data_IF_342245173416
#
_entry.id   IF_342245173416
#
_cell.length_a   1.000
_cell.length_b   1.000
_cell.length_c   1.000
_cell.angle_alpha   90.00
_cell.angle_beta   90.00
_cell.angle_gamma   90.00
#
_symmetry.space_group_name_H-M   'P 1'
#
loop_
_entity.id
_entity.type
_entity.pdbx_description
1 polymer ?
#
# COMPACT_ATOMS: atom_id res chain seq x y z
N UNK A 1 4.41 -12.38 20.01
CA UNK A 1 3.04 -12.98 20.72
C UNK A 1 2.14 -12.92 19.69
N UNK A 2 1.38 -14.37 19.78
CA UNK A 2 0.54 -14.27 18.59
C UNK A 2 -0.16 -13.59 17.94
N UNK A 3 -0.50 -13.39 16.50
CA UNK A 3 -1.58 -12.40 16.10
C UNK A 3 -2.64 -13.20 17.04
N UNK A 4 -3.23 -12.11 17.38
CA UNK A 4 -4.47 -12.36 18.72
C UNK A 4 -5.55 -13.00 16.90
N UNK A 5 -5.78 -14.19 16.57
CA UNK A 5 -6.07 -14.80 15.70
C UNK A 5 -7.54 -14.47 15.75
N UNK A 6 -8.87 -13.95 15.20
CA UNK A 6 -10.12 -13.85 15.49
C UNK A 6 -10.56 -15.00 16.31
N UNK A 7 -9.92 -16.77 16.05
CA UNK A 7 -10.07 -17.40 17.29
C UNK A 7 -9.86 -17.09 18.47
N UNK A 8 -9.03 -16.35 18.61
CA UNK A 8 -8.90 -15.83 20.32
C UNK A 8 -9.26 -15.02 21.03
N UNK A 9 -9.68 -14.05 19.89
CA UNK A 9 -10.82 -13.04 20.15
C UNK A 9 -12.21 -13.90 20.28
N UNK A 10 -12.75 -14.45 19.77
CA UNK A 10 -13.62 -15.47 19.81
C UNK A 10 -13.82 -16.64 21.35
N UNK A 11 -12.84 -17.03 21.52
CA UNK A 11 -12.56 -17.74 22.74
C UNK A 11 -12.25 -17.18 24.11
N UNK A 12 -12.30 -15.94 23.97
CA UNK A 12 -12.55 -14.89 24.74
C UNK A 12 -13.74 -14.34 24.99
N UNK A 13 -14.35 -14.15 24.05
CA UNK A 13 -15.61 -13.72 24.31
C UNK A 13 -16.76 -14.63 24.54
N UNK A 14 -16.47 -16.34 24.08
CA UNK A 14 -17.04 -17.55 24.70
C UNK A 14 -16.93 -17.55 25.91
N UNK A 15 -15.70 -17.24 26.97
CA UNK A 15 -15.69 -17.41 28.59
C UNK A 15 -16.20 -16.24 29.14
N UNK A 16 -16.25 -14.80 28.44
CA UNK A 16 -16.90 -13.82 29.10
C UNK A 16 -18.02 -13.50 28.98
N UNK A 17 -18.95 -13.68 28.10
CA UNK A 17 -19.96 -13.23 27.74
C UNK A 17 -21.03 -14.41 28.03
N UNK A 18 -22.27 -13.95 28.65
CA UNK A 18 -23.44 -14.81 28.69
C UNK A 18 -23.64 -15.62 27.10
N UNK A 19 -24.42 -16.05 27.57
CA UNK A 19 -24.99 -16.88 25.74
C UNK A 19 -25.65 -15.98 25.22
N UNK A 20 -26.66 -14.93 25.30
CA UNK A 20 -27.17 -14.27 24.84
C UNK A 20 -26.32 -13.42 24.20
N UNK A 21 -25.50 -12.55 24.75
CA UNK A 21 -24.42 -11.46 24.39
C UNK A 21 -23.16 -12.22 23.42
N UNK A 22 -22.96 -13.55 23.51
CA UNK A 22 -22.18 -14.14 22.92
C UNK A 22 -22.64 -14.50 21.42
N UNK A 23 -24.03 -14.75 21.53
CA UNK A 23 -25.04 -14.91 20.38
C UNK A 23 -25.05 -14.17 19.56
N UNK A 24 -25.33 -12.51 20.23
CA UNK A 24 -24.89 -11.43 19.37
C UNK A 24 -23.12 -10.89 18.85
N UNK A 25 -22.31 -11.13 19.78
CA UNK A 25 -20.98 -11.36 19.53
C UNK A 25 -20.57 -12.02 17.46
N UNK A 26 -21.30 -13.01 17.73
CA UNK A 26 -21.07 -13.76 16.60
C UNK A 26 -21.22 -13.47 15.55
N UNK A 27 -22.89 -13.32 15.54
CA UNK A 27 -24.08 -12.34 14.53
C UNK A 27 -23.74 -11.10 13.87
N UNK A 28 -23.22 -10.38 14.86
CA UNK A 28 -23.22 -8.35 14.74
C UNK A 28 -21.35 -8.70 14.75
N UNK A 29 -21.02 -8.58 15.90
CA UNK A 29 -19.45 -7.88 16.34
C UNK A 29 -18.19 -8.75 15.31
N UNK A 30 -18.18 -9.85 15.38
CA UNK A 30 -16.80 -10.77 14.72
C UNK A 30 -16.88 -10.63 13.10
N UNK A 31 -18.37 -10.27 12.64
CA UNK A 31 -18.47 -10.03 11.14
C UNK A 31 -17.59 -8.57 11.44
N UNK A 32 -17.93 -7.56 11.89
CA UNK A 32 -17.67 -6.25 12.10
C UNK A 32 -16.18 -6.32 12.00
N UNK A 33 -15.75 -7.13 12.96
CA UNK A 33 -14.06 -6.76 13.22
C UNK A 33 -13.33 -7.42 11.87
N UNK A 34 -13.96 -8.84 11.18
CA UNK A 34 -13.08 -9.47 10.36
C UNK A 34 -13.68 -8.39 9.36
N UNK A 35 -14.02 -7.46 8.81
CA UNK A 35 -14.46 -6.70 7.69
C UNK A 35 -13.76 -5.40 8.03
N UNK A 36 -13.48 -5.33 9.17
CA UNK A 36 -12.29 -4.00 9.70
C UNK A 36 -10.93 -4.32 9.62
N UNK A 37 -10.43 -5.51 10.04
CA UNK A 37 -9.21 -6.00 10.30
C UNK A 37 -8.12 -5.63 8.74
N UNK A 38 -9.23 -6.26 7.54
CA UNK A 38 -8.05 -6.48 6.47
C UNK A 38 -8.60 -5.03 5.68
N UNK A 39 -9.31 -3.95 6.42
CA UNK A 39 -9.68 -2.45 5.69
C UNK A 39 -8.42 -1.93 6.18
N UNK A 40 -8.36 -2.14 7.10
CA UNK A 40 -7.29 -1.06 8.32
C UNK A 40 -5.77 -0.43 7.89
N UNK A 41 -5.41 -1.92 6.93
CA UNK A 41 -4.09 -1.18 6.45
C UNK A 41 -4.54 -0.95 5.08
N UNK A 42 -5.32 -1.20 4.63
CA UNK A 42 -5.34 -1.17 2.82
C UNK A 42 -5.09 0.10 2.23
N UNK A 43 -5.42 1.24 2.66
CA UNK A 43 -4.67 2.30 1.73
C UNK A 43 -3.02 1.76 1.87
N UNK A 44 -2.31 1.38 3.28
CA UNK A 44 -0.90 1.33 3.03
C UNK A 44 -0.72 0.28 1.76
N UNK A 45 -1.39 -0.73 1.64
CA UNK A 45 -1.49 -2.26 0.75
C UNK A 45 -1.23 -1.43 -0.78
N UNK A 46 -2.16 -0.18 -0.81
CA UNK A 46 -2.81 -0.11 -2.07
C UNK A 46 -1.47 1.26 -2.23
N UNK A 47 -0.79 1.76 -1.43
CA UNK A 47 0.43 2.28 -1.46
C UNK A 47 1.92 1.85 -1.85
N UNK A 48 1.90 0.49 -1.65
CA UNK A 48 3.27 -0.76 -2.01
C UNK A 48 2.67 -1.42 -3.06
N UNK A 49 1.17 -1.29 -3.28
CA UNK A 49 0.92 -1.53 -5.09
C UNK A 49 0.98 -0.89 -6.27
N UNK A 50 0.92 0.47 -5.51
CA UNK A 50 0.71 1.24 -6.51
C UNK A 50 2.47 1.38 -7.15
N UNK A 51 2.95 1.54 -5.91
CA UNK A 51 4.91 2.02 -5.73
C UNK A 51 5.49 0.75 -6.99
N UNK A 52 5.42 -0.78 -5.97
CA UNK A 52 5.93 -1.90 -6.75
C UNK A 52 5.47 -1.96 -8.23
N UNK A 53 4.07 -1.59 -9.28
CA UNK A 53 3.83 -1.60 -10.34
C UNK A 53 4.20 -0.48 -11.03
N UNK A 54 4.76 0.90 -10.16
CA UNK A 54 5.17 1.57 -10.95
C UNK A 54 6.86 1.39 -11.35
N UNK A 55 7.44 0.88 -10.46
CA UNK A 55 8.72 -0.10 -10.53
C UNK A 55 8.63 -0.87 -11.46
N UNK A 56 7.85 -1.70 -11.69
CA UNK A 56 7.97 -2.96 -12.62
C UNK A 56 7.52 -2.02 -13.92
N UNK A 57 6.58 -1.28 -13.84
CA UNK A 57 6.47 -0.48 -15.47
C UNK A 57 7.96 0.27 -16.07
N UNK A 58 8.34 0.53 -15.28
CA UNK A 58 9.53 1.60 -15.52
C UNK A 58 10.73 0.89 -15.84
N UNK A 59 10.65 -0.16 -15.10
CA UNK A 59 11.71 -1.26 -15.46
C UNK A 59 11.32 -2.53 -16.76
N UNK A 60 10.38 -2.08 -17.59
CA UNK A 60 9.50 -3.10 -18.98
C UNK A 60 9.55 -3.97 -18.53
N UNK A 61 8.77 -4.50 -17.28
CA UNK A 61 8.87 -6.04 -17.25
C UNK A 61 7.40 -6.36 -17.66
N UNK A 62 6.60 -5.63 -17.38
CA UNK A 62 5.69 -5.80 -18.19
C UNK A 62 5.52 -5.73 -19.39
N UNK A 63 5.19 -6.58 -20.64
CA UNK A 63 5.24 -6.87 -22.13
C UNK A 63 4.36 -6.06 -22.81
N UNK A 64 2.90 -6.10 -21.62
CA UNK A 64 1.45 -5.33 -22.04
C UNK A 64 1.24 -4.27 -21.47
N UNK A 65 0.13 -3.63 -21.64
CA UNK A 65 -0.24 -2.77 -20.71
C UNK A 65 -1.18 -3.12 -19.73
N UNK A 66 -1.36 -4.44 -19.44
CA UNK A 66 -2.04 -5.22 -18.92
C UNK A 66 -0.85 -5.11 -17.40
N UNK A 67 -1.33 -4.77 -16.13
CA UNK A 67 -0.34 -5.11 -14.88
C UNK A 67 -0.65 -6.06 -14.13
N UNK A 68 -0.01 -6.88 -13.89
CA UNK A 68 0.09 -8.08 -13.09
C UNK A 68 0.54 -7.87 -11.59
N UNK A 69 -1.04 -8.07 -10.64
CA UNK A 69 -0.42 -7.93 -9.45
C UNK A 69 0.12 -8.89 -8.39
N UNK A 70 0.00 -10.09 -8.75
CA UNK A 70 0.40 -11.48 -7.90
C UNK A 70 0.72 -12.24 -8.90
N UNK A 71 1.62 -13.49 -8.71
CA UNK A 71 1.42 -14.54 -9.45
C UNK A 71 2.16 -15.78 -8.11
N UNK A 72 0.98 -16.61 -8.32
CA UNK A 72 1.26 -18.08 -7.07
C UNK A 72 2.69 -18.72 -7.58
N UNK A 73 2.95 -19.85 -6.66
CA UNK A 73 4.26 -20.56 -6.73
C UNK A 73 4.29 -21.38 -8.19
N UNK A 74 2.91 -21.64 -8.46
CA UNK A 74 2.51 -22.21 -10.11
C UNK A 74 2.18 -21.23 -10.46
N UNK A 75 3.27 -20.85 -11.17
CA UNK A 75 2.94 -19.99 -12.57
C UNK A 75 2.33 -20.52 -13.76
N UNK A 76 1.59 -20.46 -14.01
CA UNK A 76 0.50 -20.55 -15.03
C UNK A 76 1.45 -19.73 -16.53
N UNK A 77 2.05 -21.15 -17.65
CA UNK A 77 2.58 -20.62 -18.50
C UNK A 77 2.05 -19.53 -19.36
N UNK A 78 0.63 -19.18 -19.56
CA UNK A 78 -0.33 -18.29 -19.86
C UNK A 78 0.47 -16.78 -19.54
N UNK A 79 1.01 -16.68 -18.58
CA UNK A 79 1.38 -15.12 -18.01
C UNK A 79 2.90 -15.10 -18.45
N UNK A 80 3.81 -15.58 -18.88
CA UNK A 80 4.77 -15.84 -19.56
C UNK A 80 5.31 -14.78 -20.44
N UNK A 81 4.42 -14.58 -21.96
CA UNK A 81 4.31 -13.92 -22.75
C UNK A 81 3.72 -12.28 -22.43
N UNK A 82 3.50 -11.96 -21.00
CA UNK A 82 2.96 -11.04 -20.80
C UNK A 82 4.13 -10.46 -19.82
N UNK A 83 4.53 -11.27 -19.09
CA UNK A 83 5.88 -10.32 -18.00
C UNK A 83 6.84 -10.94 -18.08
N UNK A 84 8.10 -10.68 -17.76
CA UNK A 84 9.13 -10.96 -17.37
C UNK A 84 9.03 -11.80 -16.33
N UNK A 85 9.08 -12.77 -15.82
CA UNK A 85 9.16 -13.42 -14.58
C UNK A 85 9.56 -13.72 -13.99
N UNK A 86 11.10 -13.73 -14.22
CA UNK A 86 12.20 -13.63 -13.27
C UNK A 86 12.23 -12.46 -12.95
N UNK A 87 12.62 -10.91 -13.20
CA UNK A 87 12.78 -9.57 -12.65
C UNK A 87 11.51 -9.25 -11.75
N UNK A 88 9.76 -10.22 -12.45
CA UNK A 88 9.09 -9.70 -11.52
C UNK A 88 9.23 -10.35 -10.15
N UNK A 89 9.97 -11.48 -10.12
CA UNK A 89 9.95 -12.41 -8.52
C UNK A 89 11.59 -11.55 -7.89
N UNK A 90 12.44 -10.72 -8.72
CA UNK A 90 13.14 -10.23 -8.24
C UNK A 90 12.45 -8.54 -7.30
N UNK A 91 12.16 -7.84 -8.03
CA UNK A 91 11.10 -6.68 -7.76
C UNK A 91 10.72 -6.89 -6.21
N UNK A 92 9.75 -7.79 -6.55
CA UNK A 92 8.71 -8.33 -5.37
C UNK A 92 9.60 -8.39 -4.28
N UNK A 93 10.98 -8.94 -4.41
CA UNK A 93 12.09 -9.05 -2.98
C UNK A 93 12.23 -7.91 -2.56
N UNK A 94 12.07 -6.80 -3.21
CA UNK A 94 12.82 -5.61 -2.90
C UNK A 94 11.94 -5.01 -1.65
N UNK A 95 12.38 -4.09 -1.00
CA UNK A 95 12.08 -3.42 0.41
C UNK A 95 11.50 -2.86 -0.29
N UNK A 96 10.24 -1.74 0.34
CA UNK A 96 9.57 -0.63 0.31
C UNK A 96 10.75 0.21 -0.04
N UNK A 97 11.95 0.77 0.80
CA UNK A 97 12.55 1.24 0.47
C UNK A 97 13.01 1.98 -0.87
N UNK A 98 13.79 0.18 -1.05
CA UNK A 98 14.86 0.18 -2.68
C UNK A 98 14.09 0.57 -3.37
N UNK A 99 12.36 0.69 -3.33
CA UNK A 99 11.99 0.96 -4.52
C UNK A 99 11.45 2.27 -4.43
N UNK A 100 11.22 2.98 -3.47
CA UNK A 100 11.26 4.18 -3.77
C UNK A 100 11.73 5.01 -3.79
N UNK A 101 13.72 4.59 -3.35
CA UNK A 101 14.77 5.13 -3.66
C UNK A 101 15.23 5.09 -5.11
N UNK A 102 14.91 3.32 -5.95
CA UNK A 102 14.93 3.56 -7.24
C UNK A 102 14.17 4.80 -8.11
N UNK A 103 12.83 4.54 -7.62
CA UNK A 103 11.91 6.21 -8.20
C UNK A 103 12.29 7.33 -8.53
N UNK A 104 13.23 7.59 -7.25
CA UNK A 104 13.37 8.75 -6.90
C UNK A 104 14.57 8.99 -8.03
N UNK A 105 15.38 7.92 -7.55
CA UNK A 105 16.75 7.86 -8.77
C UNK A 105 16.25 8.33 -10.18
N UNK A 106 15.46 7.56 -10.75
CA UNK A 106 14.59 7.56 -12.24
C UNK A 106 13.72 8.82 -12.29
N UNK A 107 13.90 9.94 -11.34
CA UNK A 107 13.17 11.23 -11.65
C UNK A 107 11.45 10.97 -11.45
N UNK A 108 11.66 9.79 -11.20
CA UNK A 108 9.61 9.61 -11.41
C UNK A 108 9.12 9.97 -10.20
N UNK A 109 9.84 9.91 -9.17
CA UNK A 109 9.05 10.77 -7.20
C UNK A 109 10.01 11.29 -7.21
N UNK A 110 9.48 12.94 -7.23
CA UNK A 110 10.34 13.99 -7.04
C UNK A 110 10.22 14.12 -5.41
N UNK A 111 11.07 15.09 -4.62
CA UNK A 111 11.79 15.06 -3.45
C UNK A 111 10.58 15.18 -2.51
N UNK A 112 9.47 16.02 -2.57
CA UNK A 112 8.43 15.92 -0.85
C UNK A 112 7.69 14.38 -1.64
N UNK A 113 7.20 13.98 -2.56
CA UNK A 113 6.58 12.56 -2.78
C UNK A 113 7.33 11.71 -1.85
N UNK A 114 9.02 11.57 -2.15
CA UNK A 114 9.43 10.49 -1.89
C UNK A 114 10.02 10.43 -0.41
N UNK A 115 9.98 11.77 0.04
CA UNK A 115 10.29 12.38 1.75
C UNK A 115 8.99 11.59 2.01
N UNK A 116 7.82 11.88 2.52
CA UNK A 116 6.21 11.73 2.48
C UNK A 116 6.15 10.21 2.76
N UNK A 117 6.85 9.56 1.32
CA UNK A 117 6.67 8.02 1.66
C UNK A 117 8.18 6.94 2.54
N UNK A 118 8.73 7.55 2.18
CA UNK A 118 9.92 7.69 3.66
C UNK A 118 9.84 7.75 4.93
N UNK A 119 8.91 8.84 5.33
CA UNK A 119 8.35 8.81 6.75
C UNK A 119 7.30 7.69 6.78
N UNK A 120 6.33 7.55 6.18
CA UNK A 120 5.07 6.68 6.60
C UNK A 120 5.62 5.47 6.13
N UNK A 121 6.67 5.17 5.66
CA UNK A 121 6.88 3.54 6.40
C UNK A 121 7.64 3.22 7.08
N UNK A 122 8.50 4.30 7.56
CA UNK A 122 9.14 4.30 9.03
C UNK A 122 7.72 4.19 10.04
N UNK A 123 6.44 4.79 10.08
CA UNK A 123 5.15 4.46 10.51
C UNK A 123 5.08 3.29 10.27
N UNK A 124 4.49 2.94 9.45
CA UNK A 124 3.83 1.60 9.00
C UNK A 124 5.11 0.35 9.72
N UNK A 125 6.45 0.22 9.46
CA UNK A 125 6.99 -0.25 10.30
C UNK A 125 6.80 -0.52 12.27
N UNK A 126 6.49 0.24 12.20
CA UNK A 126 6.07 0.25 13.85
C UNK A 126 4.40 0.05 14.65
N UNK A 127 3.76 -0.58 13.25
CA UNK A 127 2.81 -1.26 13.67
C UNK A 127 2.69 -2.47 14.22
N UNK A 128 3.91 -3.10 14.60
CA UNK A 128 3.89 -4.38 14.63
C UNK A 128 5.22 -4.35 16.21
N UNK A 129 5.17 -2.86 16.44
CA UNK A 129 5.66 -2.79 17.75
C UNK A 129 4.39 -2.70 18.65
N UNK A 130 4.64 -3.26 20.72
CA UNK A 130 4.04 -3.90 21.35
C UNK A 130 3.15 -2.04 22.23
N UNK A 131 4.15 -1.00 21.50
CA UNK A 131 3.55 0.29 22.29
C UNK A 131 3.10 1.45 21.86
N UNK A 132 3.22 0.87 20.67
CA UNK A 132 2.33 1.99 19.26
C UNK A 132 1.06 1.68 19.29
N UNK A 133 0.43 2.90 19.22
CA UNK A 133 -1.01 2.80 19.14
C UNK A 133 -1.15 3.25 17.60
N UNK A 134 -1.72 2.72 16.94
CA UNK A 134 -1.95 3.28 15.22
C UNK A 134 -3.44 3.91 15.36
N UNK A 135 -3.27 5.16 14.90
CA UNK A 135 -4.37 5.93 15.36
C UNK A 135 -4.94 6.37 13.80
N UNK A 136 -6.48 7.06 14.19
CA UNK A 136 -6.78 7.34 12.88
C UNK A 136 -6.42 8.51 11.89
N UNK A 137 -5.15 9.18 12.30
CA UNK A 137 -4.15 10.29 11.92
C UNK A 137 -3.35 9.27 11.07
N UNK A 138 -3.21 8.02 11.57
CA UNK A 138 -2.13 7.45 10.58
C UNK A 138 -2.81 7.15 9.28
N UNK A 139 -4.67 6.96 9.35
CA UNK A 139 -5.07 5.74 8.58
C UNK A 139 -5.02 6.88 7.06
N UNK A 140 -5.44 8.58 7.84
CA UNK A 140 -5.26 9.71 7.16
C UNK A 140 -4.33 9.87 6.25
N UNK A 141 -3.36 9.72 6.96
CA UNK A 141 -1.58 10.16 6.34
C UNK A 141 -1.90 9.05 4.97
N UNK A 142 -1.98 7.58 5.63
CA UNK A 142 -1.63 6.58 4.14
C UNK A 142 -2.73 6.87 3.23
N UNK A 143 -4.05 7.31 3.15
CA UNK A 143 -5.36 7.63 2.56
C UNK A 143 -4.88 8.97 1.64
N UNK A 144 -3.80 9.68 2.14
CA UNK A 144 -2.97 10.85 1.45
C UNK A 144 -2.49 9.92 0.56
N UNK A 145 -1.10 9.53 0.38
CA UNK A 145 -0.19 8.58 0.45
C UNK A 145 -0.48 8.19 -0.64
N UNK A 146 -1.70 7.31 -0.24
CA UNK A 146 -2.29 6.96 -1.65
C UNK A 146 -2.68 7.41 -2.63
N UNK A 147 -3.47 7.93 -2.50
CA UNK A 147 -3.79 9.36 -3.51
C UNK A 147 -2.74 9.64 -4.39
N UNK A 148 -1.91 10.27 -3.94
CA UNK A 148 -0.61 11.27 -4.01
C UNK A 148 0.23 9.82 -5.36
N UNK A 149 0.14 8.58 -4.81
CA UNK A 149 1.21 7.34 -5.60
C UNK A 149 0.26 6.70 -6.91
N UNK A 150 -1.30 7.09 -6.62
CA UNK A 150 -2.15 6.49 -7.78
C UNK A 150 -2.07 7.29 -8.51
N UNK A 151 -2.07 8.68 -8.48
CA UNK A 151 -1.72 10.05 -9.62
C UNK A 151 -0.54 9.69 -10.18
N UNK A 152 0.86 9.07 -9.24
CA UNK A 152 1.92 9.29 -9.90
C UNK A 152 2.09 7.97 -10.99
N UNK A 153 1.39 6.84 -10.34
CA UNK A 153 1.46 5.50 -10.98
C UNK A 153 0.18 5.97 -12.80
N UNK A 154 -0.50 6.39 -12.35
CA UNK A 154 -1.66 6.17 -13.34
C UNK A 154 -1.60 7.56 -14.42
N UNK A 155 -0.21 8.53 -14.03
CA UNK A 155 0.17 9.47 -15.12
C UNK A 155 1.65 8.64 -15.89
N UNK A 156 2.48 7.46 -15.23
CA UNK A 156 3.34 6.27 -16.58
C UNK A 156 2.39 5.50 -17.00
N UNK A 157 1.17 4.95 -16.64
CA UNK A 157 0.26 4.39 -17.21
C UNK A 157 -0.38 5.01 -18.91
N UNK A 158 -0.38 5.93 -18.42
CA UNK A 158 -0.99 6.92 -19.92
C UNK A 158 -0.27 7.10 -20.93
N UNK A 159 -0.49 6.44 -22.37
CA UNK A 159 0.09 6.41 -23.32
C UNK A 159 0.27 7.30 -24.04
N UNK A 160 -1.43 7.99 -23.81
CA UNK A 160 -2.16 9.07 -24.71
C UNK A 160 -1.84 10.51 -24.56
N UNK A 161 -0.94 10.18 -23.19
CA UNK A 161 -0.85 11.72 -22.27
C UNK A 161 -0.09 12.53 -22.39
N UNK A 162 -0.06 13.68 -23.30
CA UNK A 162 1.23 14.51 -23.17
C UNK A 162 2.43 14.61 -22.34
N UNK A 163 3.78 14.75 -22.84
CA UNK A 163 4.94 14.83 -22.07
C UNK A 163 4.41 16.19 -20.97
N UNK A 164 3.67 17.07 -21.67
CA UNK A 164 3.30 18.38 -20.87
C UNK A 164 2.65 18.28 -19.72
N UNK A 165 1.02 17.42 -20.28
CA UNK A 165 0.26 17.01 -19.04
C UNK A 165 0.97 15.86 -18.08
N UNK A 166 1.64 15.13 -18.11
CA UNK A 166 2.27 14.56 -17.28
C UNK A 166 3.38 14.97 -16.35
N UNK A 167 3.66 16.31 -16.88
CA UNK A 167 4.89 17.01 -15.75
C UNK A 167 3.76 18.22 -15.21
N UNK A 168 2.89 18.26 -15.76
CA UNK A 168 1.80 18.88 -15.00
C UNK A 168 0.84 17.87 -13.54
N UNK A 169 1.17 16.86 -13.77
CA UNK A 169 -0.09 16.14 -12.69
C UNK A 169 1.38 15.32 -11.79
N UNK A 170 2.67 14.95 -12.26
CA UNK A 170 3.68 15.17 -10.93
C UNK A 170 3.60 16.24 -10.48
N UNK A 171 3.85 17.30 -10.85
CA UNK A 171 4.07 18.69 -9.84
C UNK A 171 3.08 19.09 -9.20
N UNK A 172 1.40 18.77 -9.97
CA UNK A 172 0.26 18.72 -8.66
C UNK A 172 0.36 17.36 -7.65
N UNK A 173 0.73 16.27 -7.73
CA UNK A 173 1.15 15.24 -6.98
C UNK A 173 2.53 16.16 -5.73
N UNK A 174 3.36 16.57 -6.57
CA UNK A 174 4.74 16.97 -5.83
C UNK A 174 3.81 18.29 -4.76
N UNK A 175 2.91 19.14 -4.95
CA UNK A 175 3.07 20.26 -4.09
C UNK A 175 1.99 19.24 -2.96
N UNK A 176 0.86 18.71 -3.52
CA UNK A 176 -0.07 17.95 -2.66
C UNK A 176 0.93 17.05 -1.20
N UNK A 177 2.21 16.84 -2.01
CA UNK A 177 3.22 15.84 -1.19
C UNK A 177 3.50 16.95 -0.03
N UNK A 178 4.25 18.36 -0.88
CA UNK A 178 4.61 19.50 0.58
C UNK A 178 3.47 19.78 1.42
N UNK A 179 2.14 19.88 0.82
CA UNK A 179 1.28 20.15 2.06
C UNK A 179 0.99 19.21 2.88
N UNK A 180 0.63 17.99 2.25
CA UNK A 180 0.63 16.75 3.32
C UNK A 180 1.87 16.60 4.25
N UNK A 181 3.31 16.82 3.53
CA UNK A 181 4.10 16.87 5.21
C UNK A 181 3.90 17.92 5.73
N UNK A 182 3.62 18.74 5.45
CA UNK A 182 2.97 19.59 6.51
C UNK A 182 2.64 19.25 7.75
N UNK A 183 1.20 18.62 7.50
CA UNK A 183 0.02 17.71 8.25
C UNK A 183 0.90 16.85 9.30
N UNK A 184 2.18 16.19 8.43
CA UNK A 184 3.20 14.80 8.80
C UNK A 184 3.96 15.44 10.05
N UNK A 185 4.79 16.54 9.78
CA UNK A 185 5.44 17.63 10.51
C UNK A 185 5.20 18.04 11.74
N UNK A 186 3.77 18.69 11.76
CA UNK A 186 3.48 19.72 12.69
C UNK A 186 3.26 19.41 14.47
N UNK A 187 3.88 18.28 14.25
CA UNK A 187 3.70 17.36 15.79
C UNK A 187 5.26 16.71 15.49
#
# INVERSE_FOLDING_TARGET
MGNLAIEDIRKLAELNFPPECYKIYLAIIEPNIKSIIPNYLKNWQSVEGYVTMTVMRHMGIFKTMTSIISINEDVDPSIFPLLDVKKFKEVKKQTFKQKIDFLKKEGILKENSYKLLDILRLKRNKIHEMDTIFSDKDLQEFSIAKSIIFWIHAVQESSDMSKKEQNRLRNMAEKWAEEALKVVHSH
#
